data_IF_153738543632
#
_entry.id   IF_153738543632
#
_cell.length_a   1.000
_cell.length_b   1.000
_cell.length_c   1.000
_cell.angle_alpha   90.00
_cell.angle_beta   90.00
_cell.angle_gamma   90.00
#
_symmetry.space_group_name_H-M   'P 1'
#
loop_
_entity.id
_entity.type
_entity.pdbx_description
1 polymer ?
#
# COMPACT_ATOMS: atom_id res chain seq x y z
N UNK A 1 -9.26 12.97 -29.39
CA UNK A 1 -9.71 11.94 -28.66
C UNK A 1 -10.68 12.66 -27.22
N UNK A 2 -11.37 12.53 -26.16
CA UNK A 2 -11.93 12.95 -25.55
C UNK A 2 -11.10 12.41 -24.43
N UNK A 3 -10.68 12.73 -23.47
CA UNK A 3 -10.29 11.99 -21.79
C UNK A 3 -11.43 11.16 -21.22
N UNK A 4 -10.80 9.58 -21.02
CA UNK A 4 -11.96 8.97 -20.57
C UNK A 4 -11.84 9.81 -18.87
N UNK A 5 -12.77 9.61 -18.50
CA UNK A 5 -13.35 9.89 -16.80
C UNK A 5 -13.80 8.91 -16.46
N UNK A 6 -13.17 8.39 -15.10
CA UNK A 6 -13.21 7.31 -14.36
C UNK A 6 -13.40 7.06 -12.76
N UNK A 7 -14.81 7.13 -12.50
CA UNK A 7 -14.82 7.26 -10.97
C UNK A 7 -14.41 6.09 -10.05
N UNK A 8 -13.50 5.94 -9.09
CA UNK A 8 -12.71 5.21 -8.40
C UNK A 8 -13.91 4.96 -7.11
N UNK A 9 -13.70 4.06 -6.73
CA UNK A 9 -14.50 3.54 -5.02
C UNK A 9 -13.54 2.46 -4.46
N UNK A 10 -12.30 2.83 -3.19
CA UNK A 10 -12.13 2.16 -2.85
C UNK A 10 -12.51 2.08 -0.87
N UNK A 11 -12.37 0.48 -1.16
CA UNK A 11 -13.01 -0.07 0.39
C UNK A 11 -12.22 -1.46 0.74
N UNK A 12 -11.22 -1.73 0.45
CA UNK A 12 -10.70 -2.97 1.06
C UNK A 12 -10.35 -3.10 2.42
N UNK A 13 -10.07 -2.09 2.93
CA UNK A 13 -9.50 -2.31 4.57
C UNK A 13 -10.33 -1.56 5.58
N UNK A 14 -10.18 -0.53 5.88
CA UNK A 14 -10.85 0.86 6.73
C UNK A 14 -11.27 2.19 6.56
N UNK A 15 -10.25 2.21 4.99
CA UNK A 15 -10.47 3.32 4.83
C UNK A 15 -11.77 3.81 3.55
N UNK A 16 -12.65 4.56 3.29
CA UNK A 16 -13.84 4.69 2.94
C UNK A 16 -13.33 5.76 1.74
N UNK A 17 -12.69 5.71 0.18
CA UNK A 17 -12.38 6.39 -0.47
C UNK A 17 -13.04 6.57 -1.86
N UNK A 18 -13.33 7.84 -2.62
CA UNK A 18 -14.05 7.97 -4.35
C UNK A 18 -13.15 8.90 -4.35
N UNK A 19 -12.85 8.94 -5.98
CA UNK A 19 -11.79 9.59 -6.65
C UNK A 19 -12.72 9.41 -8.26
N UNK A 20 -12.52 11.00 -8.41
CA UNK A 20 -12.54 11.48 -10.25
C UNK A 20 -10.98 11.28 -10.87
N UNK A 21 -10.93 10.90 -12.16
CA UNK A 21 -9.71 10.52 -12.90
C UNK A 21 -10.25 10.85 -14.04
N UNK A 22 -9.38 12.31 -14.74
CA UNK A 22 -9.53 12.45 -16.18
C UNK A 22 -8.40 12.08 -16.79
N UNK A 23 -8.21 11.47 -18.32
CA UNK A 23 -7.10 10.51 -18.33
C UNK A 23 -6.21 10.16 -17.37
N UNK A 24 -4.79 10.91 -16.89
CA UNK A 24 -4.43 10.86 -16.19
C UNK A 24 -3.95 11.31 -14.79
N UNK A 25 -5.28 12.27 -15.13
CA UNK A 25 -5.55 13.71 -14.13
C UNK A 25 -6.21 13.31 -12.82
N UNK A 26 -5.66 13.52 -11.98
CA UNK A 26 -6.73 13.37 -10.90
C UNK A 26 -7.43 15.09 -10.57
N UNK A 27 -9.21 14.57 -10.56
CA UNK A 27 -9.67 15.44 -10.33
C UNK A 27 -10.31 16.13 -8.78
N UNK A 28 -10.51 14.76 -7.81
CA UNK A 28 -10.58 14.38 -6.88
C UNK A 28 -10.73 13.35 -6.36
N UNK A 29 -9.95 13.24 -4.71
CA UNK A 29 -9.60 11.90 -4.21
C UNK A 29 -9.81 12.52 -2.81
N UNK A 30 -10.98 11.60 -2.40
CA UNK A 30 -11.53 12.00 -0.76
C UNK A 30 -11.62 10.99 -0.08
N UNK A 31 -11.24 11.03 0.84
CA UNK A 31 -11.09 9.66 1.78
C UNK A 31 -11.43 10.43 2.93
N UNK A 32 -12.34 8.77 3.87
CA UNK A 32 -12.85 8.88 4.90
C UNK A 32 -12.19 8.06 5.99
N UNK A 33 -11.08 8.15 6.80
CA UNK A 33 -10.43 7.02 7.45
C UNK A 33 -11.47 6.86 9.05
N UNK A 34 -10.70 5.42 9.40
CA UNK A 34 -11.68 5.18 10.77
C UNK A 34 -10.47 5.22 11.80
N UNK A 35 -10.43 6.42 12.40
CA UNK A 35 -9.39 6.28 13.53
C UNK A 35 -9.91 5.82 14.73
N UNK A 36 -11.18 5.04 14.92
CA UNK A 36 -11.55 4.48 15.73
C UNK A 36 -10.80 2.89 15.85
N UNK A 37 -10.20 2.67 14.90
CA UNK A 37 -9.31 1.09 14.85
C UNK A 37 -8.32 1.71 16.09
N UNK A 38 -7.58 2.20 16.20
CA UNK A 38 -6.76 2.47 17.20
C UNK A 38 -6.72 2.83 18.62
N UNK A 39 -7.75 2.53 18.79
CA UNK A 39 -8.13 2.34 20.22
C UNK A 39 -8.32 0.50 20.60
N UNK A 40 -8.25 0.30 19.40
CA UNK A 40 -8.47 -1.54 19.38
C UNK A 40 -6.97 -2.09 18.92
N UNK A 41 -5.66 -1.19 18.73
CA UNK A 41 -4.82 -1.93 18.46
C UNK A 41 -4.55 -1.85 17.17
N UNK A 42 -5.24 -2.17 15.79
CA UNK A 42 -5.19 -2.40 14.40
C UNK A 42 -7.12 -2.55 14.34
N UNK A 43 -7.28 -3.13 12.76
CA UNK A 43 -8.29 -3.17 11.93
C UNK A 43 -9.28 -3.86 12.92
N UNK A 44 -10.77 -3.25 13.08
CA UNK A 44 -11.93 -5.09 13.68
C UNK A 44 -12.69 -4.67 12.30
N UNK A 45 -12.98 -5.51 11.59
CA UNK A 45 -13.40 -6.32 10.90
C UNK A 45 -15.09 -5.51 10.79
N UNK A 46 -15.48 -5.72 11.39
CA UNK A 46 -17.34 -5.66 11.66
C UNK A 46 -17.22 -3.68 11.63
N UNK A 47 -16.45 -3.15 12.46
CA UNK A 47 -16.42 -1.85 12.76
C UNK A 47 -16.06 -1.31 11.23
N UNK A 48 -15.50 -1.69 10.65
CA UNK A 48 -15.01 -1.26 9.13
C UNK A 48 -15.80 -1.19 8.32
N UNK A 49 -16.77 -2.20 8.55
CA UNK A 49 -17.78 -2.52 7.47
C UNK A 49 -18.79 -1.49 7.26
N UNK A 50 -19.43 -1.61 8.73
CA UNK A 50 -20.18 -0.44 9.02
C UNK A 50 -20.20 1.10 8.63
N UNK A 51 -18.68 1.42 9.17
CA UNK A 51 -18.14 2.85 8.59
C UNK A 51 -18.37 2.93 7.23
N UNK A 52 -17.92 1.78 6.54
CA UNK A 52 -18.02 2.17 4.94
C UNK A 52 -19.40 2.54 4.03
N UNK A 53 -20.31 1.42 5.01
CA UNK A 53 -21.84 1.61 4.48
C UNK A 53 -22.13 3.28 4.99
N UNK A 54 -21.84 3.87 5.78
CA UNK A 54 -22.39 5.13 6.68
C UNK A 54 -21.82 6.20 5.50
N UNK A 55 -20.33 5.84 5.40
CA UNK A 55 -19.36 7.04 4.40
C UNK A 55 -19.32 7.04 2.95
N UNK A 56 -19.65 5.75 2.29
CA UNK A 56 -19.37 5.80 0.78
C UNK A 56 -20.10 6.65 -0.02
N UNK A 57 -21.75 7.09 0.15
CA UNK A 57 -22.58 8.03 -0.53
C UNK A 57 -21.98 9.40 0.00
N UNK A 58 -22.03 9.67 1.12
CA UNK A 58 -21.11 11.09 1.12
C UNK A 58 -19.76 10.97 0.94
N UNK A 59 -18.91 10.50 0.86
CA UNK A 59 -17.38 10.30 0.33
C UNK A 59 -17.65 10.19 -1.50
N UNK A 60 -18.71 9.78 -2.11
CA UNK A 60 -18.64 9.70 -3.62
C UNK A 60 -19.18 11.40 -3.84
N UNK A 61 -20.59 11.71 -3.56
CA UNK A 61 -20.46 12.64 -3.75
C UNK A 61 -19.73 13.85 -3.40
N UNK A 62 -19.22 13.32 -2.28
CA UNK A 62 -17.76 14.56 -2.26
C UNK A 62 -16.98 14.91 -3.33
N UNK A 63 -16.59 13.47 -4.05
CA UNK A 63 -15.37 13.24 -4.67
C UNK A 63 -16.42 13.88 -6.31
N UNK A 64 -17.05 13.74 -6.92
CA UNK A 64 -18.55 14.13 -7.59
C UNK A 64 -18.43 15.51 -7.75
N UNK A 65 -18.28 16.09 -6.35
CA UNK A 65 -18.73 17.80 -6.21
C UNK A 65 -17.49 18.35 -6.79
N UNK A 66 -16.68 18.25 -5.88
CA UNK A 66 -14.95 18.43 -5.81
C UNK A 66 -14.65 18.66 -7.44
N UNK A 67 -14.47 17.24 -8.05
CA UNK A 67 -14.32 17.42 -9.24
C UNK A 67 -15.07 18.28 -10.67
N UNK A 68 -16.20 19.08 -10.01
CA UNK A 68 -17.15 19.44 -11.16
C UNK A 68 -17.96 19.12 -12.08
N UNK A 69 -17.72 17.83 -11.51
CA UNK A 69 -18.77 16.94 -12.43
C UNK A 69 -20.01 16.03 -11.91
N UNK A 70 -20.84 15.37 -13.13
CA UNK A 70 -21.86 14.85 -12.44
C UNK A 70 -22.02 13.51 -12.94
N UNK A 71 -22.57 12.79 -12.43
CA UNK A 71 -22.77 11.25 -12.99
C UNK A 71 -22.46 10.87 -14.72
N UNK A 72 -23.34 11.79 -15.05
CA UNK A 72 -23.34 11.75 -16.67
C UNK A 72 -22.28 11.60 -16.99
N UNK A 73 -21.40 12.26 -16.91
CA UNK A 73 -20.28 12.64 -17.37
C UNK A 73 -18.85 11.72 -16.87
N UNK A 74 -19.36 11.12 -16.05
CA UNK A 74 -18.45 9.63 -16.10
C UNK A 74 -18.53 8.63 -17.27
N UNK A 75 -17.57 8.20 -17.35
CA UNK A 75 -17.41 7.04 -18.53
C UNK A 75 -17.47 5.19 -18.16
N UNK A 76 -17.12 5.66 -16.71
CA UNK A 76 -16.59 3.99 -16.17
C UNK A 76 -16.65 4.33 -15.16
N UNK A 77 -17.31 3.10 -13.91
CA UNK A 77 -17.20 3.06 -12.43
C UNK A 77 -15.98 2.00 -12.08
N UNK A 78 -14.70 1.73 -11.82
CA UNK A 78 -13.83 1.23 -11.19
C UNK A 78 -14.27 0.77 -9.45
N UNK A 79 -13.88 -0.42 -9.05
CA UNK A 79 -14.01 -0.56 -7.46
C UNK A 79 -13.08 -1.59 -7.39
N UNK A 80 -12.99 -1.36 -5.94
CA UNK A 80 -12.12 -2.95 -5.74
C UNK A 80 -12.62 -3.85 -5.26
N UNK A 81 -12.17 -5.03 -6.22
CA UNK A 81 -12.94 -6.23 -6.19
C UNK A 81 -12.20 -6.95 -5.04
N UNK A 82 -10.74 -7.03 -4.66
CA UNK A 82 -9.89 -7.78 -4.03
C UNK A 82 -8.61 -7.68 -4.33
N UNK A 83 -7.67 -7.85 -3.09
CA UNK A 83 -8.07 -8.30 -1.87
C UNK A 83 -8.41 -7.75 -0.62
N UNK A 84 -8.72 -7.98 0.06
CA UNK A 84 -8.91 -6.99 1.30
C UNK A 84 -10.17 -8.07 2.53
N UNK A 85 -10.93 -7.12 3.27
CA UNK A 85 -11.93 -7.48 4.15
C UNK A 85 -13.04 -7.93 3.71
N UNK A 86 -13.42 -8.91 3.92
CA UNK A 86 -14.55 -9.48 2.61
C UNK A 86 -16.09 -8.47 2.99
N UNK A 87 -16.15 -8.07 4.44
CA UNK A 87 -16.96 -7.47 4.45
C UNK A 87 -16.90 -5.92 4.07
N UNK A 88 -16.00 -5.34 3.70
CA UNK A 88 -15.50 -4.21 3.58
C UNK A 88 -16.00 -3.81 1.98
N UNK A 89 -14.88 -4.88 1.50
CA UNK A 89 -15.44 -5.28 0.03
C UNK A 89 -16.28 -5.22 -0.44
N UNK A 90 -17.20 -6.00 0.16
CA UNK A 90 -18.58 -5.74 -0.38
C UNK A 90 -19.34 -4.76 -0.07
N UNK A 91 -18.87 -4.03 0.63
CA UNK A 91 -20.16 -2.73 0.73
C UNK A 91 -19.98 -1.86 -0.40
N UNK A 92 -18.13 -1.74 -1.00
CA UNK A 92 -17.87 -1.14 -1.95
C UNK A 92 -18.40 -1.23 -3.22
N UNK A 93 -18.51 -3.12 -3.74
CA UNK A 93 -18.83 -3.74 -4.54
C UNK A 93 -20.19 -3.64 -4.87
N UNK A 94 -20.92 -3.49 -3.91
CA UNK A 94 -22.08 -3.66 -3.84
C UNK A 94 -22.93 -2.17 -4.65
N UNK A 95 -22.21 -1.12 -4.00
CA UNK A 95 -22.39 0.32 -4.30
C UNK A 95 -21.85 0.62 -5.48
N UNK A 96 -20.84 -0.18 -5.72
CA UNK A 96 -20.83 0.21 -7.32
C UNK A 96 -21.51 -0.47 -8.55
N UNK A 97 -21.83 -1.63 -8.34
CA UNK A 97 -22.68 -2.21 -8.80
C UNK A 97 -24.28 -1.33 -8.89
N UNK A 98 -24.35 -1.27 -8.02
CA UNK A 98 -26.03 -0.34 -7.79
C UNK A 98 -25.97 1.00 -8.51
N UNK A 99 -24.91 1.31 -8.85
CA UNK A 99 -24.09 2.93 -8.91
C UNK A 99 -24.13 2.33 -10.96
N UNK A 100 -23.62 1.92 -11.28
CA UNK A 100 -23.42 1.26 -12.67
C UNK A 100 -24.52 0.70 -12.93
N UNK A 101 -25.51 0.16 -12.38
CA UNK A 101 -26.89 -0.04 -12.91
C UNK A 101 -27.73 0.70 -13.15
N UNK A 102 -27.96 1.62 -12.34
CA UNK A 102 -28.76 2.46 -12.03
C UNK A 102 -28.38 3.82 -13.20
N UNK A 103 -26.98 3.88 -13.48
CA UNK A 103 -26.66 5.41 -14.56
C UNK A 103 -26.16 4.29 -15.80
N UNK A 104 -26.08 2.95 -16.16
CA UNK A 104 -26.05 2.91 -17.25
C UNK A 104 -24.92 2.61 -17.48
N UNK A 105 -23.39 2.64 -16.45
CA UNK A 105 -22.33 2.96 -17.16
C UNK A 105 -21.71 1.26 -16.70
N UNK A 106 -20.38 1.27 -17.70
CA UNK A 106 -19.77 0.11 -17.05
C UNK A 106 -18.96 0.11 -15.69
N UNK A 107 -18.90 -1.37 -15.31
CA UNK A 107 -18.40 -1.60 -14.11
C UNK A 107 -17.29 -2.13 -14.33
N UNK A 108 -15.83 -1.85 -13.44
CA UNK A 108 -14.62 -2.15 -13.79
C UNK A 108 -14.04 -2.66 -12.44
N UNK A 109 -13.88 -4.05 -12.47
CA UNK A 109 -13.26 -4.62 -11.43
C UNK A 109 -11.78 -4.00 -11.30
N UNK A 110 -10.97 -3.99 -10.34
CA UNK A 110 -9.90 -3.84 -9.79
C UNK A 110 -9.04 -4.53 -9.21
N UNK A 111 -8.31 -5.11 -9.01
CA UNK A 111 -7.08 -5.69 -8.01
C UNK A 111 -6.31 -4.58 -7.33
N UNK A 112 -6.84 -4.73 -5.95
CA UNK A 112 -6.13 -3.63 -5.24
C UNK A 112 -4.46 -3.65 -5.00
N UNK A 113 -3.81 -4.53 -5.15
CA UNK A 113 -2.37 -4.66 -5.27
C UNK A 113 -1.80 -3.58 -6.56
N UNK A 114 -2.28 -4.29 -7.61
CA UNK A 114 -2.44 -3.74 -8.85
C UNK A 114 -3.13 -2.41 -8.88
N UNK A 115 -3.45 -1.97 -8.20
CA UNK A 115 -3.63 -0.56 -8.00
C UNK A 115 -2.94 0.55 -7.63
N UNK A 116 -1.99 -0.07 -6.45
CA UNK A 116 -0.82 0.23 -5.69
C UNK A 116 -0.39 0.63 -6.54
N UNK A 117 0.36 -0.24 -7.78
CA UNK A 117 1.63 -0.52 -8.81
C UNK A 117 1.39 0.67 -9.80
N UNK A 118 -0.13 0.55 -10.15
CA UNK A 118 -0.13 1.39 -11.14
C UNK A 118 -0.66 2.85 -10.88
N UNK A 119 -0.43 3.63 -9.75
CA UNK A 119 -1.00 4.57 -9.27
C UNK A 119 0.26 5.34 -9.56
N UNK A 120 1.41 4.86 -9.99
CA UNK A 120 2.79 5.52 -10.35
C UNK A 120 2.60 6.30 -11.47
N UNK A 121 1.42 6.30 -12.19
CA UNK A 121 0.87 6.42 -13.61
C UNK A 121 0.17 8.08 -13.90
N UNK A 122 -0.24 7.93 -12.48
CA UNK A 122 -1.33 8.92 -11.95
C UNK A 122 0.06 10.77 -12.63
N UNK A 123 -1.12 11.71 -13.03
CA UNK A 123 0.51 12.64 -13.70
C UNK A 123 1.37 13.06 -12.52
N UNK A 124 0.33 13.48 -11.13
CA UNK A 124 1.36 13.71 -10.21
C UNK A 124 1.55 12.92 -9.09
N UNK A 125 1.46 11.59 -9.24
CA UNK A 125 2.17 10.48 -8.15
C UNK A 125 3.54 10.48 -7.80
N UNK A 126 4.79 10.85 -8.72
CA UNK A 126 5.94 10.57 -8.53
C UNK A 126 6.37 11.71 -9.42
N UNK A 127 8.16 12.47 -9.19
CA UNK A 127 8.64 13.17 -9.81
C UNK A 127 8.85 12.38 -11.14
N UNK A 128 9.19 10.89 -11.30
CA UNK A 128 9.53 10.58 -12.58
C UNK A 128 8.13 9.13 -12.74
N UNK A 129 7.52 9.20 -13.71
CA UNK A 129 6.77 8.04 -14.19
C UNK A 129 7.80 6.94 -14.42
N UNK A 130 7.89 5.64 -14.24
CA UNK A 130 7.83 4.53 -14.50
C UNK A 130 8.12 4.18 -15.81
N UNK A 131 8.97 3.25 -16.47
CA UNK A 131 9.10 2.74 -17.92
C UNK A 131 9.08 1.18 -17.50
N UNK A 132 8.04 1.08 -18.44
CA UNK A 132 7.94 -1.18 -18.59
C UNK A 132 9.10 -1.40 -19.26
N UNK A 133 9.82 -2.48 -19.02
CA UNK A 133 9.71 -3.27 -18.06
C UNK A 133 9.57 -2.68 -16.65
N UNK A 134 9.27 -2.40 -15.22
CA UNK A 134 10.33 -2.45 -14.48
C UNK A 134 9.77 -3.69 -12.89
N UNK A 135 10.22 -3.16 -11.99
CA UNK A 135 10.14 -3.86 -10.43
C UNK A 135 9.29 -2.98 -9.57
N UNK A 136 8.53 -3.74 -9.21
CA UNK A 136 7.66 -3.05 -8.19
C UNK A 136 7.99 -3.40 -6.80
N UNK A 137 8.76 -3.05 -5.27
CA UNK A 137 8.46 -3.34 -4.13
C UNK A 137 7.09 -2.82 -3.21
N UNK A 138 6.32 -4.07 -3.71
CA UNK A 138 4.80 -3.51 -2.58
C UNK A 138 5.19 -3.72 -1.14
N UNK A 139 4.99 -3.17 -0.27
CA UNK A 139 4.93 -3.36 1.13
C UNK A 139 4.05 -2.38 1.86
N UNK A 140 3.71 -3.03 2.23
CA UNK A 140 1.73 -2.79 2.75
C UNK A 140 2.13 -3.48 4.99
N UNK A 141 1.33 -3.38 5.60
CA UNK A 141 0.81 -3.66 6.76
C UNK A 141 0.16 -5.59 6.19
N UNK A 142 -0.18 -5.86 5.16
CA UNK A 142 -0.33 -7.11 4.63
C UNK A 142 0.31 -7.94 3.54
N UNK A 143 1.40 -6.81 3.10
CA UNK A 143 2.01 -7.70 1.74
C UNK A 143 3.03 -6.77 1.53
N UNK A 144 4.14 -7.82 1.47
CA UNK A 144 5.88 -7.60 1.19
C UNK A 144 5.88 -8.22 -0.04
N UNK A 145 6.09 -8.01 -1.53
CA UNK A 145 6.27 -8.64 -2.24
C UNK A 145 7.24 -7.83 -3.05
N UNK A 146 7.91 -8.67 -4.50
CA UNK A 146 8.78 -7.73 -5.81
C UNK A 146 7.92 -8.55 -6.75
N UNK A 147 6.76 -7.80 -7.81
CA UNK A 147 6.38 -7.70 -8.60
C UNK A 147 7.23 -7.23 -9.81
N UNK A 148 7.47 -7.83 -10.93
CA UNK A 148 8.14 -7.35 -12.37
C UNK A 148 6.64 -6.96 -13.20
N UNK A 149 6.18 -5.55 -13.56
CA UNK A 149 5.32 -4.91 -14.33
C UNK A 149 6.27 -4.96 -15.59
N UNK A 150 5.87 -6.00 -16.79
CA UNK A 150 5.68 -6.14 -18.56
C UNK A 150 4.81 -5.09 -19.11
N UNK A 151 3.63 -4.73 -18.53
CA UNK A 151 2.53 -3.65 -19.22
C UNK A 151 1.45 -3.54 -17.53
N UNK A 152 0.63 -2.90 -18.33
CA UNK A 152 -0.74 -2.65 -17.27
C UNK A 152 -1.31 -3.85 -16.76
N UNK A 153 -1.53 -4.98 -17.93
CA UNK A 153 -2.43 -6.23 -17.77
C UNK A 153 -1.54 -7.18 -17.08
N UNK A 154 0.13 -7.20 -17.68
CA UNK A 154 0.63 -8.25 -17.11
C UNK A 154 1.92 -7.64 -16.02
N UNK A 155 1.61 -8.79 -15.27
CA UNK A 155 2.12 -8.30 -14.05
C UNK A 155 2.70 -9.82 -12.88
N UNK A 156 3.94 -10.42 -12.64
CA UNK A 156 4.24 -11.30 -12.31
C UNK A 156 5.49 -10.95 -11.01
N UNK A 157 4.52 -11.63 -9.79
CA UNK A 157 5.21 -11.78 -8.80
C UNK A 157 6.68 -13.17 -8.74
N UNK A 158 7.98 -12.04 -8.23
CA UNK A 158 9.00 -13.34 -8.56
C UNK A 158 9.32 -13.49 -6.60
N UNK A 159 8.87 -12.66 -5.67
CA UNK A 159 9.16 -12.74 -4.61
C UNK A 159 8.04 -12.35 -3.80
N UNK A 160 7.89 -12.85 -2.29
CA UNK A 160 6.77 -12.79 -1.66
C UNK A 160 7.40 -13.19 0.04
N UNK A 161 6.56 -12.43 1.17
CA UNK A 161 6.49 -12.73 2.28
C UNK A 161 6.34 -14.13 2.63
N UNK A 162 6.70 -14.83 3.33
CA UNK A 162 6.08 -16.48 3.51
C UNK A 162 5.46 -16.43 5.39
N UNK A 163 5.85 -15.12 5.52
CA UNK A 163 5.45 -14.95 6.90
C UNK A 163 4.96 -14.01 7.13
N UNK A 164 5.08 -12.82 8.40
CA UNK A 164 4.78 -11.48 8.68
C UNK A 164 5.35 -10.59 7.18
N UNK A 165 4.36 -9.74 7.22
CA UNK A 165 4.73 -8.90 5.70
C UNK A 165 5.69 -7.67 7.18
N UNK A 166 6.11 -6.43 6.35
CA UNK A 166 7.12 -5.66 6.71
C UNK A 166 6.14 -4.33 7.83
N UNK A 167 4.88 -3.81 7.25
CA UNK A 167 4.01 -3.43 8.16
C UNK A 167 3.95 -3.94 9.00
N UNK A 168 3.60 -5.04 9.53
CA UNK A 168 3.37 -5.77 10.14
C UNK A 168 4.07 -6.28 11.40
N UNK A 169 5.44 -6.13 11.00
CA UNK A 169 7.18 -6.39 11.47
C UNK A 169 7.67 -5.25 12.62
N UNK A 170 6.73 -3.77 10.98
CA UNK A 170 7.34 -2.57 12.24
C UNK A 170 6.17 -2.50 13.28
N UNK A 171 4.67 -3.04 12.93
CA UNK A 171 3.81 -2.73 14.01
C UNK A 171 3.87 -3.70 15.20
N UNK A 172 3.94 -4.94 15.25
CA UNK A 172 4.65 -5.54 16.51
C UNK A 172 6.01 -5.15 17.04
N UNK A 173 7.19 -4.61 16.60
CA UNK A 173 8.37 -4.18 16.90
C UNK A 173 7.49 -3.07 17.99
N UNK A 174 6.69 -2.07 16.66
CA UNK A 174 6.21 -0.85 17.48
C UNK A 174 5.27 -1.41 19.37
N UNK A 175 4.79 -2.17 19.17
CA UNK A 175 3.86 -2.50 20.29
C UNK A 175 5.02 -3.44 21.52
N UNK A 176 6.15 -3.99 20.93
CA UNK A 176 7.25 -4.57 21.99
C UNK A 176 7.83 -3.25 22.96
N UNK A 177 7.97 -2.55 21.74
CA UNK A 177 8.35 -0.75 22.53
C UNK A 177 7.70 0.29 23.44
N UNK A 178 5.78 -0.41 23.29
CA UNK A 178 4.97 0.41 24.28
C UNK A 178 4.40 1.72 23.84
N UNK A 179 4.82 1.32 21.69
CA UNK A 179 4.35 2.44 21.17
C UNK A 179 2.65 2.39 20.51
N UNK A 180 1.74 3.12 20.65
CA UNK A 180 0.64 2.99 19.89
C UNK A 180 0.19 2.68 18.19
N UNK A 181 -0.43 2.12 18.37
CA UNK A 181 -0.93 1.71 16.39
C UNK A 181 -1.27 3.22 15.67
N UNK A 182 -0.85 3.18 14.58
CA UNK A 182 0.10 2.62 13.88
C UNK A 182 1.23 2.51 14.24
N UNK A 183 1.84 1.86 14.57
CA UNK A 183 3.61 1.84 14.90
C UNK A 183 4.87 2.34 13.74
N UNK A 184 4.57 1.87 12.67
CA UNK A 184 5.08 2.07 11.89
C UNK A 184 5.87 4.09 11.26
N UNK A 185 4.79 4.28 11.76
CA UNK A 185 5.14 6.04 11.40
C UNK A 185 6.02 6.22 12.45
N UNK A 186 5.90 6.21 13.78
CA UNK A 186 6.24 6.20 14.77
C UNK A 186 7.70 5.58 14.71
N UNK A 187 8.23 4.21 14.71
CA UNK A 187 9.27 4.16 14.47
C UNK A 187 10.23 5.02 13.66
N UNK A 188 9.29 5.22 12.35
CA UNK A 188 10.85 6.02 11.80
C UNK A 188 10.51 7.11 12.10
N UNK A 189 9.92 8.03 12.94
CA UNK A 189 9.68 9.11 13.37
C UNK A 189 11.15 9.33 14.80
N UNK A 190 11.15 8.16 15.60
CA UNK A 190 11.80 8.00 16.63
C UNK A 190 13.28 7.47 15.87
N UNK A 191 13.53 6.54 14.29
CA UNK A 191 14.56 6.47 14.60
C UNK A 191 15.33 7.16 13.82
N UNK A 192 14.99 8.66 13.46
CA UNK A 192 15.53 9.71 12.77
C UNK A 192 16.70 10.33 14.03
N UNK A 193 16.47 10.29 15.01
CA UNK A 193 16.86 10.53 16.47
C UNK A 193 18.10 9.44 17.02
N UNK A 194 18.11 8.50 16.30
CA UNK A 194 18.77 7.41 17.16
C UNK A 194 20.37 6.63 15.96
N UNK A 195 20.64 5.91 16.75
CA UNK A 195 21.69 5.14 15.84
C UNK A 195 21.37 4.22 15.63
N UNK A 196 21.29 3.80 13.94
CA UNK A 196 21.18 2.28 13.76
C UNK A 196 21.82 0.92 13.72
N UNK A 197 23.22 1.47 14.28
CA UNK A 197 23.77 0.37 14.64
C UNK A 197 24.11 -0.23 16.18
N UNK A 198 23.43 0.93 17.21
CA UNK A 198 23.39 0.73 18.45
C UNK A 198 23.04 -1.13 18.99
N UNK A 199 22.26 -1.89 18.06
CA UNK A 199 21.80 -3.10 18.11
C UNK A 199 21.41 -3.45 17.04
N UNK A 200 21.78 -5.22 16.94
CA UNK A 200 22.06 -5.73 15.88
C UNK A 200 20.95 -6.87 16.08
N UNK A 201 20.34 -6.68 15.11
CA UNK A 201 19.08 -8.22 15.19
C UNK A 201 19.91 -9.00 14.13
N UNK A 202 18.86 -10.44 14.49
CA UNK A 202 19.17 -11.80 13.18
C UNK A 202 18.44 -11.23 11.97
N UNK A 203 19.39 -11.28 10.55
CA UNK A 203 18.68 -11.02 9.65
C UNK A 203 18.47 -12.94 9.17
N UNK A 204 16.87 -13.10 8.56
CA UNK A 204 16.28 -14.43 8.34
C UNK A 204 17.27 -14.70 7.10
N UNK A 205 17.76 -16.10 6.66
CA UNK A 205 18.35 -16.24 5.42
C UNK A 205 17.41 -17.21 4.86
N UNK A 206 17.04 -16.54 4.01
CA UNK A 206 16.12 -17.21 2.73
C UNK A 206 16.43 -17.14 1.36
N UNK A 207 16.40 -18.13 0.82
CA UNK A 207 16.75 -18.16 -0.43
C UNK A 207 15.78 -17.25 -1.34
N UNK A 208 16.60 -17.42 -2.51
CA UNK A 208 15.73 -16.40 -3.94
C UNK A 208 15.36 -14.78 -3.21
N UNK A 209 14.17 -14.61 -3.84
CA UNK A 209 13.37 -13.56 -3.49
C UNK A 209 12.60 -13.31 -2.00
N UNK A 210 11.86 -13.94 -1.69
CA UNK A 210 11.08 -14.44 -1.32
C UNK A 210 12.03 -13.52 0.63
N UNK A 211 10.42 -13.20 1.22
CA UNK A 211 11.23 -12.43 2.82
C UNK A 211 10.36 -12.92 3.44
N UNK A 212 11.40 -12.64 4.62
CA UNK A 212 10.87 -13.44 5.86
C UNK A 212 11.54 -12.16 7.10
N UNK A 213 9.99 -11.97 8.48
CA UNK A 213 10.50 -10.97 9.18
C UNK A 213 10.04 -11.61 10.94
N UNK A 214 9.62 -13.03 10.54
CA UNK A 214 9.59 -14.10 12.26
C UNK A 214 10.68 -13.75 12.81
N UNK A 215 11.94 -13.87 12.22
CA UNK A 215 12.79 -14.55 13.30
C UNK A 215 13.62 -12.64 13.79
N UNK A 216 13.30 -11.75 12.99
CA UNK A 216 13.59 -10.70 12.95
C UNK A 216 13.28 -10.51 14.35
N UNK A 217 11.95 -10.42 14.37
CA UNK A 217 10.57 -10.33 15.16
C UNK A 217 11.08 -11.05 17.08
N UNK A 218 11.46 -12.11 16.68
CA UNK A 218 12.04 -12.74 17.84
C UNK A 218 13.09 -12.15 17.84
N UNK A 219 14.15 -11.98 17.23
CA UNK A 219 15.59 -11.60 17.87
C UNK A 219 15.14 -10.34 18.81
N UNK A 220 14.73 -9.33 18.36
CA UNK A 220 13.86 -8.20 18.60
C UNK A 220 13.26 -8.44 20.32
N UNK A 221 12.26 -8.95 19.94
CA UNK A 221 11.78 -9.54 21.49
C UNK A 221 12.59 -10.01 22.44
N UNK A 222 13.33 -11.07 22.06
CA UNK A 222 14.43 -11.56 23.65
C UNK A 222 15.63 -10.37 23.84
N UNK A 223 16.05 -9.41 22.85
CA UNK A 223 17.03 -8.22 23.08
C UNK A 223 16.50 -7.62 23.87
N UNK A 224 15.07 -7.08 23.84
CA UNK A 224 14.46 -6.16 24.53
C UNK A 224 14.38 -6.95 25.64
N UNK A 225 13.62 -8.16 26.04
CA UNK A 225 13.26 -8.69 27.24
C UNK A 225 14.32 -9.31 28.47
N UNK A 226 15.80 -9.36 27.70
CA UNK A 226 16.77 -10.11 28.50
C UNK A 226 17.51 -8.12 28.75
N UNK A 227 17.58 -7.38 27.93
CA UNK A 227 18.16 -6.26 28.94
C UNK A 227 17.19 -5.06 30.08
N UNK A 228 15.74 -5.47 29.05
CA UNK A 228 14.68 -5.03 30.18
C UNK A 228 14.74 -5.47 31.68
N UNK A 229 15.41 -6.60 31.98
CA UNK A 229 15.57 -7.43 33.17
C UNK A 229 16.69 -7.26 33.80
N UNK A 230 17.59 -6.40 33.01
CA UNK A 230 19.28 -5.87 33.98
C UNK A 230 18.30 -4.29 34.12
N UNK A 231 18.10 -3.41 33.13
CA UNK A 231 17.66 -2.04 33.72
C UNK A 231 16.19 -2.22 33.20
N UNK A 232 14.99 -2.07 34.38
CA UNK A 232 13.35 -1.78 33.82
C UNK A 232 13.28 0.09 32.65
N UNK A 233 14.00 0.95 32.87
CA UNK A 233 14.23 1.74 32.40
C UNK A 233 15.13 1.78 30.78
N UNK A 234 15.18 0.71 30.27
CA UNK A 234 15.65 0.44 28.76
C UNK A 234 15.00 0.84 27.48
N UNK A 235 13.85 0.51 27.51
CA UNK A 235 13.28 0.70 26.91
C UNK A 235 13.09 2.71 26.56
N UNK A 236 12.65 3.30 27.75
CA UNK A 236 12.30 4.51 27.48
C UNK A 236 13.91 5.25 27.31
N UNK A 237 15.02 4.70 27.73
CA UNK A 237 16.44 5.45 27.85
C UNK A 237 16.98 5.28 26.53
N UNK A 238 16.57 4.01 25.66
CA UNK A 238 17.29 3.51 24.34
C UNK A 238 16.08 3.89 23.13
N UNK A 239 15.17 4.19 23.52
CA UNK A 239 13.74 4.04 22.51
C UNK A 239 14.76 4.72 21.45
N UNK A 240 15.07 5.73 20.91
CA UNK A 240 15.20 6.03 19.48
C UNK A 240 16.68 5.16 18.26
N UNK A 241 16.91 4.28 19.52
CA UNK A 241 18.76 3.51 19.33
C UNK A 241 17.36 1.83 18.74
N UNK A 242 16.69 1.87 19.64
CA UNK A 242 15.96 0.87 19.18
C UNK A 242 15.27 0.91 18.09
N UNK A 243 14.29 1.77 17.59
CA UNK A 243 13.42 2.32 16.46
C UNK A 243 14.59 2.10 15.08
N UNK A 244 16.00 2.98 15.73
CA UNK A 244 16.56 3.26 14.31
C UNK A 244 17.22 1.71 14.06
N UNK A 245 17.71 0.77 15.28
CA UNK A 245 18.24 -0.28 14.49
C UNK A 245 17.17 -1.36 14.37
N UNK A 246 15.89 -0.97 14.60
CA UNK A 246 14.48 -2.26 13.66
C UNK A 246 14.68 -1.60 12.64
N UNK A 247 14.41 -0.28 12.56
CA UNK A 247 14.25 0.07 11.12
C UNK A 247 15.35 -0.17 9.89
N UNK A 248 16.48 -0.20 10.32
CA UNK A 248 17.66 -0.18 9.85
C UNK A 248 17.36 -1.72 9.12
N UNK A 249 17.08 -2.70 9.89
CA UNK A 249 17.48 -4.50 9.97
C UNK A 249 16.14 -4.79 9.06
N UNK A 250 15.02 -3.61 9.24
CA UNK A 250 14.00 -4.17 7.89
C UNK A 250 13.88 -3.97 6.32
N UNK A 251 14.60 -2.29 6.84
CA UNK A 251 14.68 -1.62 5.56
C UNK A 251 15.93 -2.42 4.69
N UNK A 252 16.90 -3.12 5.69
CA UNK A 252 18.14 -3.67 4.85
C UNK A 252 17.13 -5.31 4.32
N UNK A 253 16.54 -5.72 4.74
CA UNK A 253 15.88 -6.99 4.52
C UNK A 253 15.35 -6.47 2.91
N UNK A 254 14.67 -5.34 2.77
CA UNK A 254 13.75 -4.90 1.77
C UNK A 254 14.69 -4.88 0.46
N UNK A 255 15.87 -4.08 1.23
CA UNK A 255 16.71 -3.36 0.00
C UNK A 255 17.77 -5.00 -0.50
N UNK A 256 18.37 -5.92 0.46
CA UNK A 256 18.92 -6.85 -0.02
C UNK A 256 18.43 -7.77 -1.21
N UNK A 257 16.99 -7.78 -1.05
CA UNK A 257 15.48 -8.36 -1.94
C UNK A 257 15.70 -7.88 -2.81
N UNK A 258 15.41 -6.73 -3.14
CA UNK A 258 15.39 -5.78 -4.44
C UNK A 258 16.49 -5.81 -5.53
N UNK A 259 17.82 -5.50 -4.38
CA UNK A 259 19.05 -5.41 -5.21
C UNK A 259 19.18 -6.72 -5.89
N UNK A 260 19.03 -7.73 -5.12
CA UNK A 260 18.94 -8.93 -5.77
C UNK A 260 18.34 -9.02 -7.18
N UNK A 261 17.10 -8.86 -6.67
CA UNK A 261 15.88 -8.49 -7.86
C UNK A 261 16.51 -8.02 -9.50
N UNK A 262 16.99 -7.01 -9.03
CA UNK A 262 17.08 -5.88 -10.15
C UNK A 262 18.93 -6.98 -10.74
N UNK A 263 19.47 -7.67 -10.07
CA UNK A 263 20.66 -8.36 -10.23
C UNK A 263 20.07 -9.83 -11.56
N UNK A 264 19.30 -10.19 -11.29
CA UNK A 264 18.38 -11.46 -11.62
C UNK A 264 17.69 -11.09 -12.73
N UNK A 265 17.46 -9.81 -12.81
CA UNK A 265 16.57 -9.59 -14.50
C UNK A 265 16.70 -8.49 -15.06
N UNK A 266 17.86 -7.60 -14.69
CA UNK A 266 18.61 -7.30 -15.78
C UNK A 266 17.46 -5.45 -15.45
N UNK A 267 16.61 -5.73 -14.57
CA UNK A 267 15.83 -4.30 -14.77
C UNK A 267 16.08 -3.46 -14.03
N UNK A 268 16.60 -2.00 -14.24
CA UNK A 268 16.97 -0.97 -13.47
C UNK A 268 16.02 -0.13 -13.02
N UNK A 269 14.57 0.03 -13.66
CA UNK A 269 13.46 0.43 -12.94
C UNK A 269 13.21 0.22 -12.12
N UNK A 270 12.84 0.80 -10.28
CA UNK A 270 11.96 0.25 -9.58
C UNK A 270 11.38 1.24 -8.65
N UNK A 271 9.89 0.91 -8.29
CA UNK A 271 9.05 1.68 -8.21
C UNK A 271 8.63 1.11 -6.90
N UNK A 272 8.12 1.66 -5.55
CA UNK A 272 8.08 1.45 -4.61
C UNK A 272 6.42 1.69 -4.19
N UNK A 273 5.69 0.67 -3.23
CA UNK A 273 3.97 0.85 -3.50
C UNK A 273 3.60 0.66 -1.84
N UNK A 274 2.56 0.85 -1.29
CA UNK A 274 1.84 0.27 0.21
C UNK A 274 2.48 1.23 1.00
N UNK A 275 1.63 1.30 1.95
CA UNK A 275 1.74 2.31 2.81
C UNK A 275 3.64 2.41 3.49
N UNK A 276 4.44 1.08 3.54
CA UNK A 276 5.23 1.02 4.17
C UNK A 276 6.37 2.35 3.29
N UNK A 277 5.95 2.29 1.82
CA UNK A 277 6.91 3.10 0.84
C UNK A 277 6.60 4.43 1.39
N UNK A 278 5.96 5.11 2.47
CA UNK A 278 6.45 6.48 3.45
C UNK A 278 7.73 6.33 4.15
N UNK A 279 7.84 5.03 4.55
CA UNK A 279 9.29 4.90 5.45
C UNK A 279 10.25 5.75 4.82
N UNK A 280 10.97 6.79 5.63
CA UNK A 280 12.09 8.24 5.38
C UNK A 280 13.42 7.07 4.97
N UNK A 281 13.70 6.12 5.65
CA UNK A 281 14.90 4.99 5.77
C UNK A 281 14.83 4.84 4.20
N UNK A 282 13.92 3.96 4.21
CA UNK A 282 13.73 3.09 2.27
C UNK A 282 13.42 3.67 1.48
N UNK A 283 12.92 5.03 1.58
CA UNK A 283 13.08 6.05 0.17
C UNK A 283 14.67 6.50 0.18
N UNK A 284 14.97 6.51 1.59
CA UNK A 284 16.53 7.46 1.48
C UNK A 284 17.73 6.43 0.89
N UNK A 285 17.53 5.08 0.91
CA UNK A 285 18.43 4.13 0.78
C UNK A 285 17.82 3.86 -1.31
N UNK A 286 16.86 4.22 -1.60
CA UNK A 286 16.19 3.58 -2.87
C UNK A 286 16.96 4.87 -3.35
N UNK A 287 16.27 6.01 -3.34
CA UNK A 287 17.06 7.24 -4.08
C UNK A 287 18.55 6.92 -3.78
N UNK A 288 19.10 6.77 -3.10
CA UNK A 288 20.87 6.84 -3.14
C UNK A 288 21.17 5.62 -3.84
N UNK A 289 20.29 4.87 -4.69
CA UNK A 289 20.57 3.86 -5.63
C UNK A 289 20.56 4.77 -7.22
N UNK A 290 20.08 5.94 -7.62
CA UNK A 290 19.90 6.51 -8.45
C UNK A 290 21.52 6.97 -9.16
N UNK A 291 21.97 6.55 -8.25
CA UNK A 291 23.89 7.08 -8.24
C UNK A 291 24.50 6.25 -8.99
N UNK A 292 23.91 4.67 -9.08
CA UNK A 292 24.35 3.50 -9.39
C UNK A 292 23.31 3.33 -10.67
N UNK A 293 23.05 4.37 -11.58
CA UNK A 293 21.89 3.95 -12.40
C UNK A 293 20.97 3.55 -12.55
N UNK A 294 20.27 3.49 -11.59
CA UNK A 294 18.65 2.81 -10.98
C UNK A 294 18.08 4.32 -11.44
N UNK A 295 16.82 3.45 -12.08
CA UNK A 295 15.56 4.73 -12.38
C UNK A 295 14.36 4.25 -11.17
N UNK A 296 14.26 5.14 -10.25
CA UNK A 296 13.83 5.29 -9.07
C UNK A 296 12.45 5.53 -8.97
N UNK A 297 11.19 5.90 -8.72
CA UNK A 297 10.31 6.03 -8.79
C UNK A 297 9.25 5.96 -7.41
N UNK A 298 9.69 7.21 -6.57
CA UNK A 298 9.37 7.24 -5.06
C UNK A 298 7.59 7.82 -5.32
N UNK A 299 6.75 7.59 -4.87
CA UNK A 299 5.31 7.79 -5.11
C UNK A 299 4.99 9.38 -3.50
N UNK A 300 4.05 10.22 -4.13
CA UNK A 300 3.89 10.83 -2.90
C UNK A 300 3.16 10.45 -2.12
N UNK A 301 3.34 10.84 -1.02
CA UNK A 301 2.91 10.39 0.51
C UNK A 301 1.32 9.84 0.59
N UNK A 302 0.37 11.09 -0.85
CA UNK A 302 -0.92 10.80 -0.92
C UNK A 302 -1.33 9.54 -1.82
N UNK A 303 -0.23 8.78 -1.78
CA UNK A 303 -0.37 7.77 -3.13
C UNK A 303 -0.10 6.51 -2.65
N UNK A 304 0.37 6.96 -0.74
CA UNK A 304 1.41 5.33 -0.65
C UNK A 304 0.48 4.74 0.14
N UNK A 305 -0.94 5.21 0.59
CA UNK A 305 -1.61 4.43 1.42
C UNK A 305 -2.78 4.16 0.66
N UNK A 306 -3.80 3.76 0.99
CA UNK A 306 -5.26 3.26 0.83
C UNK A 306 -6.10 4.40 -0.41
N UNK A 307 -6.71 4.47 -1.52
CA UNK A 307 -6.88 5.64 -2.03
C UNK A 307 -7.54 5.60 -3.11
N UNK A 308 -8.97 6.10 -3.24
CA UNK A 308 -9.45 6.01 -4.93
C UNK A 308 -9.11 5.79 -6.23
N UNK A 309 -7.52 7.20 -6.39
CA UNK A 309 -6.85 7.62 -6.67
C UNK A 309 -6.59 6.22 -8.08
N UNK A 310 -5.60 5.53 -7.16
CA UNK A 310 -5.22 4.44 -7.86
C UNK A 310 -6.21 3.39 -8.00
N UNK A 311 -7.35 3.38 -7.70
CA UNK A 311 -8.37 2.67 -8.68
C UNK A 311 -8.65 3.19 -9.65
N UNK A 312 -9.26 4.44 -9.17
CA UNK A 312 -9.42 5.42 -10.95
C UNK A 312 -8.16 4.88 -11.78
N UNK A 313 -7.21 4.65 -11.63
CA UNK A 313 -6.11 4.71 -12.12
C UNK A 313 -5.87 3.69 -12.68
N UNK A 314 -5.87 2.29 -12.25
CA UNK A 314 -6.00 1.23 -13.02
C UNK A 314 -7.12 0.56 -13.13
N UNK A 315 -8.19 1.08 -12.99
CA UNK A 315 -9.45 1.20 -13.54
C UNK A 315 -9.49 1.54 -15.33
N UNK A 316 -8.54 2.52 -15.05
CA UNK A 316 -8.73 3.70 -16.26
C UNK A 316 -8.00 2.00 -17.35
N UNK A 317 -6.79 1.58 -16.83
CA UNK A 317 -5.79 1.24 -18.02
C UNK A 317 -6.91 -0.40 -18.35
N UNK A 318 -7.44 -0.86 -17.27
CA UNK A 318 -8.34 -1.80 -17.49
C UNK A 318 -9.77 -1.55 -18.44
N UNK A 319 -9.95 -0.29 -18.63
CA UNK A 319 -10.86 0.22 -19.36
C UNK A 319 -10.74 0.24 -20.24
N UNK A 320 -9.28 1.19 -21.13
CA UNK A 320 -9.03 1.28 -21.98
C UNK A 320 -9.02 -0.17 -23.00
N UNK A 321 -8.20 -1.01 -21.95
CA UNK A 321 -8.24 -2.24 -22.16
C UNK A 321 -9.65 -3.47 -23.11
N UNK A 322 -10.13 -2.65 -22.63
CA UNK A 322 -11.87 -3.58 -23.10
C UNK A 322 -12.72 -4.24 -21.65
N UNK A 323 -11.90 -4.08 -21.28
CA UNK A 323 -12.48 -5.28 -19.50
C UNK A 323 -13.41 -4.28 -18.66
N UNK A 324 -14.47 -5.43 -18.52
CA UNK A 324 -16.14 -5.06 -18.48
C UNK A 324 -16.25 -6.28 -17.44
N UNK A 325 -17.08 -5.79 -16.36
CA UNK A 325 -18.21 -6.78 -15.32
C UNK A 325 -19.71 -6.41 -15.68
N UNK A 326 -19.64 -7.47 -15.45
CA UNK A 326 -21.41 -7.65 -15.47
C UNK A 326 -21.83 -7.73 -13.70
N UNK A 327 -22.93 -7.84 -13.46
CA UNK A 327 -23.84 -7.46 -12.41
C UNK A 327 -23.56 -8.77 -11.46
N UNK A 328 -22.84 -10.38 -12.22
CA UNK A 328 -22.60 -11.35 -11.58
C UNK A 328 -21.23 -11.29 -10.94
N UNK A 329 -20.66 -10.18 -11.04
CA UNK A 329 -19.19 -9.81 -10.34
C UNK A 329 -19.34 -9.88 -9.04
N UNK A 330 -18.26 -10.53 -8.17
CA UNK A 330 -18.53 -10.44 -6.36
C UNK A 330 -16.92 -9.96 -6.26
N UNK A 331 -17.05 -9.45 -4.73
CA UNK A 331 -16.39 -8.98 -3.95
C UNK A 331 -15.04 -10.56 -3.42
N UNK A 332 -13.93 -10.23 -3.59
CA UNK A 332 -13.01 -11.17 -3.41
C UNK A 332 -11.97 -11.45 -2.27
N UNK A 333 -12.26 -11.60 -1.12
CA UNK A 333 -11.34 -11.35 0.18
C UNK A 333 -9.53 -11.75 -0.35
N UNK A 334 -9.60 -12.64 -1.24
CA UNK A 334 -7.94 -13.66 -1.40
C UNK A 334 -8.04 -13.36 -3.12
N UNK A 335 -8.27 -12.21 -3.72
CA UNK A 335 -8.10 -12.38 -4.92
C UNK A 335 -6.75 -12.33 -5.37
N UNK A 336 -6.41 -13.53 -6.30
CA UNK A 336 -5.06 -13.97 -6.69
C UNK A 336 -4.47 -13.00 -7.69
N UNK A 337 -3.94 -12.86 -7.99
CA UNK A 337 -2.50 -11.99 -8.95
C UNK A 337 -2.96 -12.26 -9.89
#
# INVERSE_FOLDING_TARGET
MKDTIILGIESSCDDTSAAVLRGSKILSNIIAGQAVHELFGGVVPELASRAHQENIVPVVSAALKEAGIGLEDVDAIAFTQGPGLLGSLTIGASFAKALALATNKPLVPVHHMKAHILAHFIDDASEMKPTFPFLCLTVSGGHTQIVRVDNPLQMEVLGNTIDDAAGEAFDKAAKMLDLPYPGGPLIDKYAQLGNAQAFQFSKPRIEGLNFSFSGLKTSILYTIRDQVKLDEQFKETHLNDLCASIQNSIVSILMDKIEKAVKETGINCVVIAGGVSANSELRKRLSAKMEHGWKVSIPKFSYCTDNAAMIAMAGKFLFDSGVRADQSVSAQARLAW
#
